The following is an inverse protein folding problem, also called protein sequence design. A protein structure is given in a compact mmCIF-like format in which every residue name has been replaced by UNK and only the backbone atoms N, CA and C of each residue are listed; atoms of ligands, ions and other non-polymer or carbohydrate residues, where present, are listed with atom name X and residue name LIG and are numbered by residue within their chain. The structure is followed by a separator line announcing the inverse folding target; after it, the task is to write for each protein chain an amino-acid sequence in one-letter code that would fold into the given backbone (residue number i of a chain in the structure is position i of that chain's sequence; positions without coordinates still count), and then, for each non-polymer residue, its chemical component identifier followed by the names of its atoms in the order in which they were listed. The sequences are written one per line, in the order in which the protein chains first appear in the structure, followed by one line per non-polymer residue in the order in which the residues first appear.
data_IF_897872228183
#
_entry.id   IF_897872228183
#
_cell.length_a   1.000
_cell.length_b   1.000
_cell.length_c   1.000
_cell.angle_alpha   90.00
_cell.angle_beta   90.00
_cell.angle_gamma   90.00
#
_symmetry.space_group_name_H-M   'P 1'
#
loop_
_entity.id
_entity.type
_entity.pdbx_description
1 polymer ?
#
# COMPACT_ATOMS: atom_id res chain seq x y z
N UNK A 1 -3.26 -13.31 -34.25
CA UNK A 1 -3.47 -14.46 -34.48
C UNK A 1 -3.71 -14.31 -36.03
N UNK A 2 -4.17 -14.10 -36.80
CA UNK A 2 -4.91 -13.43 -38.15
C UNK A 2 -3.45 -12.65 -38.54
N UNK A 3 -2.91 -12.01 -37.64
CA UNK A 3 -1.64 -11.33 -38.35
C UNK A 3 -0.61 -11.40 -38.52
N UNK A 4 -0.21 -12.89 -37.27
CA UNK A 4 1.14 -13.21 -37.03
C UNK A 4 1.10 -14.31 -37.26
N UNK A 5 0.06 -15.73 -37.43
CA UNK A 5 0.49 -16.97 -37.41
C UNK A 5 1.49 -17.67 -36.46
N UNK A 6 2.30 -18.23 -36.95
CA UNK A 6 3.26 -18.91 -35.55
C UNK A 6 4.39 -18.11 -35.70
N UNK A 7 4.93 -16.91 -35.92
CA UNK A 7 5.68 -16.09 -35.57
C UNK A 7 5.34 -15.26 -34.45
N UNK A 8 4.37 -15.08 -33.65
CA UNK A 8 3.38 -15.30 -32.26
C UNK A 8 4.68 -15.28 -30.74
N UNK A 9 5.18 -17.03 -31.30
CA UNK A 9 5.92 -17.82 -30.40
C UNK A 9 7.59 -16.90 -30.46
N UNK A 10 7.75 -16.46 -31.69
CA UNK A 10 8.89 -15.70 -31.57
C UNK A 10 8.97 -14.36 -31.25
N UNK A 11 7.72 -13.54 -30.80
CA UNK A 11 7.42 -12.25 -30.46
C UNK A 11 7.03 -12.21 -29.07
N UNK A 12 8.15 -12.55 -27.97
CA UNK A 12 7.22 -13.00 -26.50
C UNK A 12 6.79 -11.93 -26.46
N UNK A 13 7.39 -10.96 -26.14
CA UNK A 13 7.09 -9.45 -25.84
C UNK A 13 5.55 -9.17 -26.43
N UNK A 14 5.16 -9.75 -27.39
CA UNK A 14 3.84 -9.21 -27.75
C UNK A 14 2.70 -10.24 -27.23
N UNK A 15 3.36 -11.18 -26.86
CA UNK A 15 2.44 -12.41 -26.01
C UNK A 15 2.17 -11.56 -24.74
N UNK A 16 3.30 -11.56 -23.90
CA UNK A 16 3.27 -10.94 -23.01
C UNK A 16 2.03 -9.78 -22.47
N UNK A 17 2.04 -8.68 -23.35
CA UNK A 17 1.22 -7.90 -23.51
C UNK A 17 -0.34 -7.91 -23.58
N UNK A 18 -0.29 -9.31 -24.37
CA UNK A 18 -1.75 -9.78 -24.60
C UNK A 18 -2.08 -10.17 -23.37
N UNK A 19 -1.11 -11.23 -22.74
CA UNK A 19 -1.22 -12.13 -21.03
C UNK A 19 -1.38 -10.89 -20.54
N UNK A 20 -1.20 -9.98 -20.15
CA UNK A 20 -1.39 -8.68 -19.46
C UNK A 20 -2.79 -7.80 -19.24
N UNK A 21 -3.21 -7.57 -20.69
CA UNK A 21 -4.20 -7.69 -20.93
C UNK A 21 -5.12 -8.52 -20.60
N UNK A 22 -5.13 -9.61 -20.35
CA UNK A 22 -6.03 -11.22 -20.21
C UNK A 22 -6.63 -10.88 -18.93
N UNK A 23 -5.13 -10.86 -18.52
CA UNK A 23 -5.04 -10.92 -16.72
C UNK A 23 -5.58 -10.10 -15.80
N UNK A 24 -5.04 -8.73 -16.18
CA UNK A 24 -5.96 -7.88 -15.58
C UNK A 24 -7.26 -7.35 -15.58
N UNK A 25 -8.00 -8.05 -16.87
CA UNK A 25 -9.35 -8.46 -17.13
C UNK A 25 -10.22 -9.71 -16.06
N UNK A 26 -9.25 -10.19 -15.78
CA UNK A 26 -10.07 -11.54 -15.15
C UNK A 26 -9.88 -10.80 -13.54
N UNK A 27 -8.76 -10.04 -13.49
CA UNK A 27 -8.55 -9.79 -11.81
C UNK A 27 -9.79 -8.63 -11.76
N UNK A 28 -9.94 -7.45 -12.34
CA UNK A 28 -10.57 -6.43 -12.35
C UNK A 28 -12.03 -7.58 -12.10
N UNK A 29 -12.24 -8.32 -13.04
CA UNK A 29 -13.66 -9.15 -12.86
C UNK A 29 -14.34 -9.72 -11.88
N UNK A 30 -13.17 -10.56 -11.73
CA UNK A 30 -13.07 -11.62 -9.99
C UNK A 30 -12.88 -10.39 -9.03
N UNK A 31 -12.22 -9.30 -8.93
CA UNK A 31 -12.78 -8.20 -8.01
C UNK A 31 -14.14 -7.65 -7.76
N UNK A 32 -14.47 -7.15 -8.38
CA UNK A 32 -16.05 -6.88 -9.09
C UNK A 32 -16.86 -8.12 -8.05
N UNK A 33 -16.95 -9.47 -8.66
CA UNK A 33 -17.61 -10.69 -8.22
C UNK A 33 -17.40 -10.64 -6.86
N UNK A 34 -15.98 -10.77 -6.23
CA UNK A 34 -15.81 -11.11 -4.81
C UNK A 34 -16.62 -10.14 -4.36
N UNK A 35 -16.53 -8.64 -4.78
CA UNK A 35 -17.43 -7.42 -4.02
C UNK A 35 -19.13 -7.95 -3.95
N UNK A 36 -19.25 -8.16 -5.26
CA UNK A 36 -20.92 -8.12 -5.22
C UNK A 36 -21.41 -9.70 -4.35
N UNK A 37 -20.37 -11.26 -4.23
CA UNK A 37 -20.67 -11.97 -3.60
C UNK A 37 -20.72 -11.82 -1.80
N UNK A 38 -19.53 -10.59 -1.81
CA UNK A 38 -19.98 -10.42 -0.12
C UNK A 38 -21.03 -9.14 0.28
N UNK A 39 -21.59 -8.57 -1.07
CA UNK A 39 -22.78 -7.93 -0.34
C UNK A 39 -22.64 -6.59 -0.54
N UNK A 40 -21.72 -5.78 -1.32
CA UNK A 40 -21.33 -4.93 -1.58
C UNK A 40 -20.83 -3.86 -0.25
N UNK A 41 -19.72 -4.42 0.56
CA UNK A 41 -19.58 -3.78 1.64
C UNK A 41 -19.03 -2.27 1.67
N UNK A 42 -19.89 -1.30 2.47
CA UNK A 42 -19.31 0.10 1.81
C UNK A 42 -17.67 0.28 2.08
N UNK A 43 -17.19 -0.24 3.09
CA UNK A 43 -16.11 0.44 3.31
C UNK A 43 -14.79 -0.37 2.37
N UNK A 44 -15.36 -1.05 1.94
CA UNK A 44 -14.56 -1.92 0.41
C UNK A 44 -14.58 -1.45 -0.97
N UNK A 45 -15.33 -0.10 -0.61
CA UNK A 45 -15.77 0.71 -2.20
C UNK A 45 -14.37 1.03 -2.83
N UNK A 46 -13.37 1.69 -1.51
CA UNK A 46 -12.47 2.48 -2.13
C UNK A 46 -11.19 1.77 -2.60
N UNK A 47 -10.99 0.43 -2.11
CA UNK A 47 -10.71 -0.81 -2.44
C UNK A 47 -10.69 -1.47 -3.41
N UNK A 48 -11.95 -2.08 -3.61
CA UNK A 48 -12.47 -1.99 -5.20
C UNK A 48 -12.26 -1.13 -6.07
N UNK A 49 -12.65 0.16 -6.18
CA UNK A 49 -12.29 1.58 -6.54
C UNK A 49 -11.03 1.66 -7.70
N UNK A 50 -9.94 1.57 -6.54
CA UNK A 50 -8.56 1.46 -6.85
C UNK A 50 -8.54 0.16 -7.38
N UNK A 51 -8.42 -1.06 -7.22
CA UNK A 51 -8.29 -1.98 -8.13
C UNK A 51 -8.28 -1.76 -9.39
N UNK A 52 -9.78 -1.48 -9.97
CA UNK A 52 -10.49 -1.45 -11.25
C UNK A 52 -9.53 -0.38 -11.79
N UNK A 53 -9.31 0.53 -11.13
CA UNK A 53 -8.62 1.96 -11.60
C UNK A 53 -7.63 1.91 -12.33
N UNK A 54 -6.56 0.77 -11.36
CA UNK A 54 -4.95 0.43 -11.46
C UNK A 54 -5.28 -0.82 -12.28
N UNK A 55 -6.22 -1.55 -12.61
CA UNK A 55 -6.20 -2.71 -13.57
C UNK A 55 -6.61 -2.21 -15.20
N UNK A 56 -7.38 -1.24 -15.05
CA UNK A 56 -7.71 -0.52 -16.67
C UNK A 56 -6.45 0.02 -16.91
N UNK A 57 -5.68 0.51 -16.21
CA UNK A 57 -4.90 1.58 -16.43
C UNK A 57 -3.39 0.74 -17.07
N UNK A 58 -3.58 -0.55 -16.55
CA UNK A 58 -2.51 -1.24 -16.94
C UNK A 58 -3.14 -1.90 -18.24
N UNK A 59 -4.17 -2.41 -18.41
CA UNK A 59 -4.91 -2.90 -19.86
C UNK A 59 -4.86 -1.60 -21.00
N UNK A 60 -5.03 -0.29 -20.67
CA UNK A 60 -4.66 0.97 -21.59
C UNK A 60 -3.21 0.45 -21.95
N UNK A 61 -2.18 0.35 -21.14
CA UNK A 61 -0.72 0.69 -21.34
C UNK A 61 -0.58 -0.73 -21.80
N UNK A 62 -1.02 -1.91 -21.63
CA UNK A 62 -0.57 -2.94 -22.07
C UNK A 62 -1.35 -3.37 -23.75
N UNK A 63 -2.53 -2.37 -24.16
CA UNK A 63 -2.46 -1.86 -25.52
C UNK A 63 -2.03 -1.35 -25.91
N UNK A 64 -1.48 -0.02 -26.03
CA UNK A 64 -0.60 0.83 -26.20
C UNK A 64 0.45 0.54 -26.67
N UNK A 65 0.67 -1.03 -25.65
CA UNK A 65 2.53 -1.34 -25.45
C UNK A 65 2.06 -2.15 -27.30
N UNK A 66 1.32 -2.88 -27.68
CA UNK A 66 0.56 -3.91 -28.64
C UNK A 66 0.45 -3.76 -29.71
N UNK A 67 0.20 -2.24 -29.70
CA UNK A 67 0.17 -1.00 -31.06
C UNK A 67 1.10 -0.86 -31.54
N UNK A 68 1.85 -0.26 -30.37
CA UNK A 68 3.11 0.42 -31.34
C UNK A 68 4.43 -0.70 -31.61
N UNK A 69 3.87 -1.70 -30.73
CA UNK A 69 5.30 -3.07 -31.67
C UNK A 69 4.51 -3.84 -32.35
N UNK A 70 3.27 -3.62 -32.80
CA UNK A 70 2.39 -4.37 -34.02
C UNK A 70 3.48 -4.31 -35.23
N UNK A 71 3.70 -5.23 -36.18
CA UNK A 71 4.42 -5.13 -37.08
C UNK A 71 3.58 -4.75 -38.69
N UNK A 72 2.45 -4.89 -38.24
CA UNK A 72 1.38 -4.65 -39.43
C UNK A 72 0.68 -3.28 -38.83
N UNK A 73 1.10 -2.43 -39.33
CA UNK A 73 1.10 -1.05 -38.76
C UNK A 73 -0.44 -0.34 -39.47
N UNK A 74 -0.92 -0.49 -40.94
CA UNK A 74 -2.50 -0.37 -40.97
C UNK A 74 -3.52 -1.17 -40.22
N UNK A 75 -2.92 -2.71 -39.14
CA UNK A 75 -3.93 -2.75 -38.52
C UNK A 75 -3.47 -2.58 -37.23
N UNK A 76 -2.39 -2.27 -36.71
CA UNK A 76 -2.33 -1.74 -35.41
C UNK A 76 -3.42 -0.43 -35.00
N UNK A 77 -3.01 0.42 -36.21
CA UNK A 77 -3.75 1.74 -36.65
C UNK A 77 -5.49 1.67 -36.94
N UNK A 78 -5.89 0.64 -37.30
CA UNK A 78 -7.30 0.25 -37.31
C UNK A 78 -7.55 0.14 -35.74
N UNK A 79 -7.02 -1.32 -35.04
CA UNK A 79 -7.24 -1.37 -33.66
C UNK A 79 -7.06 -0.62 -33.04
N UNK A 80 -5.98 0.35 -32.79
CA UNK A 80 -6.26 1.66 -31.88
C UNK A 80 -7.41 2.16 -31.88
N UNK A 81 -8.01 2.42 -33.32
CA UNK A 81 -9.17 3.40 -33.44
C UNK A 81 -10.34 2.84 -32.66
N UNK A 82 -10.73 1.66 -33.05
CA UNK A 82 -11.50 0.65 -32.80
C UNK A 82 -11.62 0.45 -30.99
N UNK A 83 -10.30 0.14 -30.41
CA UNK A 83 -10.55 0.19 -28.90
C UNK A 83 -10.18 1.64 -28.22
N UNK A 84 -10.09 2.61 -28.63
CA UNK A 84 -8.84 3.45 -28.01
C UNK A 84 -9.99 4.95 -29.03
N UNK A 85 -11.06 5.29 -29.67
CA UNK A 85 -11.48 6.05 -30.93
C UNK A 85 -11.23 7.60 -30.17
N UNK A 86 -10.89 8.32 -29.24
CA UNK A 86 -11.00 9.18 -28.11
C UNK A 86 -9.71 9.27 -28.13
N UNK A 87 -8.88 8.33 -28.01
CA UNK A 87 -7.65 8.12 -27.00
C UNK A 87 -7.24 7.39 -25.64
N UNK A 88 -6.81 7.34 -24.90
CA UNK A 88 -6.71 6.85 -23.44
C UNK A 88 -7.54 7.47 -22.37
N UNK A 89 -8.04 6.58 -21.79
CA UNK A 89 -9.11 7.38 -20.87
C UNK A 89 -8.96 7.21 -19.19
N UNK A 90 -8.29 6.16 -19.28
CA UNK A 90 -7.42 5.54 -17.91
C UNK A 90 -6.51 6.81 -16.99
N UNK A 91 -7.20 7.63 -15.88
CA UNK A 91 -5.86 8.22 -15.11
C UNK A 91 -5.46 7.37 -14.44
N UNK A 92 -5.74 6.29 -14.06
CA UNK A 92 -5.27 5.34 -13.06
C UNK A 92 -6.23 6.02 -11.49
N UNK A 93 -5.75 5.32 -10.50
CA UNK A 93 -5.60 5.69 -9.13
C UNK A 93 -5.27 7.12 -8.80
N UNK A 94 -6.09 7.65 -7.87
CA UNK A 94 -5.57 9.24 -8.24
C UNK A 94 -5.42 9.14 -6.67
N UNK A 95 -4.25 9.93 -6.30
CA UNK A 95 -3.80 10.52 -4.70
C UNK A 95 -4.75 10.22 -3.70
N UNK A 96 -5.52 10.69 -3.90
CA UNK A 96 -6.69 11.17 -2.91
C UNK A 96 -7.40 9.80 -2.41
N UNK A 97 -7.25 8.54 -3.32
CA UNK A 97 -8.25 7.28 -3.43
C UNK A 97 -6.77 6.37 -2.53
N UNK A 98 -5.30 6.75 -2.84
CA UNK A 98 -4.70 6.48 -2.76
C UNK A 98 -4.24 6.54 -0.88
N UNK A 99 -4.54 8.00 -0.80
CA UNK A 99 -4.66 8.22 1.14
C UNK A 99 -5.91 7.34 1.65
N UNK A 100 -7.21 7.24 0.89
CA UNK A 100 -8.09 6.46 1.82
C UNK A 100 -8.16 5.28 2.37
N UNK A 101 -7.20 4.38 1.08
CA UNK A 101 -6.72 3.29 0.73
C UNK A 101 -5.72 3.09 2.14
N UNK A 102 -4.17 4.06 2.18
CA UNK A 102 -3.91 3.65 3.77
C UNK A 102 -4.46 4.01 4.66
N UNK A 103 -5.20 4.97 5.32
CA UNK A 103 -5.96 5.05 6.26
C UNK A 103 -6.79 3.66 6.87
N UNK A 104 -7.39 2.91 5.92
CA UNK A 104 -7.82 1.72 5.91
C UNK A 104 -7.28 0.60 6.66
N UNK A 105 -6.18 0.77 5.87
CA UNK A 105 -4.83 -0.20 6.02
C UNK A 105 -4.01 -0.06 7.28
N UNK A 106 -4.10 1.37 7.54
CA UNK A 106 -3.00 1.39 8.55
C UNK A 106 -3.40 1.73 9.92
N UNK A 107 -5.17 1.34 9.93
CA UNK A 107 -6.21 1.32 11.04
C UNK A 107 -6.24 0.42 11.29
N UNK A 108 -6.53 -0.51 12.69
CA UNK A 108 -7.80 -1.86 13.05
C UNK A 108 -8.71 -1.84 12.65
N UNK A 109 -9.35 -1.83 11.33
CA UNK A 109 -11.04 -1.83 10.81
C UNK A 109 -11.25 -3.64 10.47
N UNK A 110 -12.76 -3.36 10.31
CA UNK A 110 -13.47 -4.89 10.01
C UNK A 110 -12.97 -4.99 8.41
N UNK A 111 -12.74 -3.88 7.67
CA UNK A 111 -11.52 -4.37 6.54
C UNK A 111 -10.55 -4.79 6.00
N UNK A 112 -9.67 -4.60 7.02
CA UNK A 112 -8.50 -4.79 7.23
C UNK A 112 -8.26 -6.51 7.72
N UNK A 113 -9.16 -6.59 8.61
CA UNK A 113 -9.88 -8.01 9.38
C UNK A 113 -10.07 -9.38 7.74
N UNK A 114 -10.60 -8.79 7.42
CA UNK A 114 -11.23 -9.50 6.07
C UNK A 114 -10.10 -9.41 4.93
N UNK A 115 -9.46 -8.67 5.14
CA UNK A 115 -8.21 -8.69 3.95
C UNK A 115 -7.18 -9.88 4.33
N UNK A 116 -7.07 -9.82 5.71
CA UNK A 116 -6.45 -10.95 6.39
C UNK A 116 -6.63 -12.01 6.31
N UNK A 117 -8.41 -12.18 6.41
CA UNK A 117 -8.81 -13.53 6.64
C UNK A 117 -8.34 -14.81 5.91
N UNK A 118 -7.88 -15.87 6.77
CA UNK A 118 -7.24 -16.84 6.49
C UNK A 118 -5.99 -16.84 6.04
N UNK A 119 -5.30 -15.42 6.64
CA UNK A 119 -3.83 -15.40 6.87
C UNK A 119 -3.65 -15.87 8.55
N UNK A 120 -2.57 -16.38 8.54
CA UNK A 120 -2.27 -16.85 10.06
C UNK A 120 -1.45 -15.06 10.62
N UNK A 121 -2.36 -14.57 11.55
CA UNK A 121 -1.60 -13.30 12.23
C UNK A 121 -1.55 -13.54 13.76
N UNK A 122 -0.05 -13.84 14.33
CA UNK A 122 0.33 -13.82 15.45
C UNK A 122 0.00 -12.47 16.00
N UNK A 123 -0.31 -12.88 17.37
CA UNK A 123 -0.48 -11.99 18.61
C UNK A 123 0.59 -12.03 19.17
N UNK A 124 1.71 -12.93 19.47
CA UNK A 124 2.80 -12.84 20.02
C UNK A 124 4.00 -11.75 19.71
N UNK A 125 4.30 -10.42 20.35
CA UNK A 125 5.30 -9.63 20.06
C UNK A 125 6.41 -10.04 19.45
N UNK A 126 6.92 -11.64 19.83
CA UNK A 126 8.35 -12.32 19.63
C UNK A 126 8.24 -12.36 18.07
N UNK A 127 7.19 -12.71 17.50
CA UNK A 127 7.45 -13.15 16.21
C UNK A 127 7.27 -11.59 15.30
N UNK A 128 7.45 -11.86 13.90
CA UNK A 128 7.92 -10.37 13.11
C UNK A 128 6.35 -9.68 12.57
N UNK A 129 5.95 -10.67 12.46
CA UNK A 129 4.26 -10.11 12.18
C UNK A 129 3.45 -9.58 13.61
N UNK A 130 3.20 -10.54 14.34
CA UNK A 130 3.12 -9.84 16.06
C UNK A 130 3.46 -9.04 16.20
N UNK A 131 4.80 -8.43 16.21
CA UNK A 131 5.42 -7.38 17.01
C UNK A 131 4.82 -6.00 16.33
N UNK A 132 4.73 -6.48 14.78
CA UNK A 132 3.83 -5.12 13.81
C UNK A 132 2.95 -5.09 14.32
N UNK A 133 1.93 -5.87 14.39
CA UNK A 133 0.42 -5.55 15.32
C UNK A 133 0.49 -4.84 16.78
N UNK A 134 1.28 -4.97 17.28
CA UNK A 134 1.71 -4.83 18.96
C UNK A 134 1.94 -3.02 18.65
N UNK A 135 3.10 -3.12 17.56
CA UNK A 135 3.70 -1.59 17.30
C UNK A 135 2.23 -0.80 16.83
N UNK A 136 1.59 -1.35 16.05
CA UNK A 136 0.59 -0.57 15.39
C UNK A 136 -0.69 -0.57 16.21
N UNK A 137 -1.00 -1.26 17.32
CA UNK A 137 -2.14 -0.76 18.58
C UNK A 137 -1.57 0.25 19.24
N UNK A 138 0.06 -0.48 19.55
CA UNK A 138 0.48 0.88 20.70
C UNK A 138 0.43 2.50 19.62
N UNK A 139 1.01 2.40 18.96
CA UNK A 139 1.21 4.08 17.98
C UNK A 139 -0.19 4.52 17.89
N UNK A 140 -1.06 3.84 17.64
CA UNK A 140 -2.26 4.57 17.72
C UNK A 140 -3.03 5.35 18.69
N UNK A 141 -2.97 4.22 19.90
CA UNK A 141 -3.42 4.64 21.09
C UNK A 141 -1.96 5.96 21.53
N UNK A 142 -1.60 5.84 21.21
CA UNK A 142 -0.43 6.87 22.13
C UNK A 142 -0.21 8.11 20.97
N UNK A 143 -0.94 8.39 19.46
CA UNK A 143 -1.30 9.27 18.63
C UNK A 143 -1.85 10.60 19.05
N UNK A 144 -2.72 10.78 19.95
CA UNK A 144 -3.32 11.68 20.85
C UNK A 144 -2.14 12.36 21.59
N UNK A 145 -0.98 11.75 22.62
CA UNK A 145 -0.56 12.11 22.96
C UNK A 145 1.01 12.56 22.56
N UNK A 146 1.32 12.05 21.63
CA UNK A 146 2.37 12.58 20.48
C UNK A 146 1.65 14.08 19.84
N UNK A 147 0.17 14.07 19.33
CA UNK A 147 0.29 15.07 18.60
C UNK A 147 -0.25 15.99 19.56
N UNK A 148 -0.81 16.37 21.58
CA UNK A 148 -0.17 17.54 21.99
C UNK A 148 1.35 17.77 22.53
N UNK A 149 2.13 16.84 22.16
CA UNK A 149 3.14 16.96 22.17
C UNK A 149 4.16 17.99 21.57
N UNK A 150 3.75 17.66 19.93
CA UNK A 150 3.62 18.39 18.88
C UNK A 150 3.36 19.82 19.28
N UNK A 151 2.10 19.72 19.67
CA UNK A 151 1.43 21.10 19.56
C UNK A 151 1.95 22.10 20.57
N UNK A 152 2.51 21.74 21.88
CA UNK A 152 3.47 22.33 22.30
C UNK A 152 4.95 23.25 21.94
N UNK A 153 5.89 22.05 21.35
CA UNK A 153 6.11 22.24 20.18
C UNK A 153 6.37 23.59 19.37
N UNK A 154 4.75 23.52 18.43
CA UNK A 154 4.47 24.49 17.69
C UNK A 154 4.36 26.04 18.29
N UNK A 155 3.91 25.80 19.95
CA UNK A 155 3.51 27.12 20.50
C UNK A 155 5.26 27.43 21.27
N UNK A 156 6.08 26.58 20.63
CA UNK A 156 7.64 27.19 21.46
C UNK A 156 7.75 26.48 23.00
N UNK A 157 6.65 25.92 23.76
CA UNK A 157 7.10 25.76 24.96
C UNK A 157 8.07 24.32 24.85
N UNK A 158 8.07 23.55 24.04
CA UNK A 158 8.95 22.49 23.66
C UNK A 158 10.03 22.75 22.56
N UNK A 159 11.22 22.55 23.10
CA UNK A 159 12.19 22.32 21.65
C UNK A 159 11.72 20.90 20.68
N UNK A 160 12.08 20.69 19.54
CA UNK A 160 11.91 19.66 18.38
C UNK A 160 13.77 19.09 19.19
N UNK A 161 13.57 17.79 18.95
CA UNK A 161 15.00 17.08 19.51
C UNK A 161 13.75 15.18 19.65
N UNK A 162 15.41 14.60 19.96
CA UNK A 162 14.98 13.44 20.20
C UNK A 162 13.81 12.84 20.59
N UNK A 163 13.11 11.22 20.25
CA UNK A 163 12.05 11.11 21.04
C UNK A 163 11.91 11.18 22.34
N UNK A 164 13.25 10.49 23.23
CA UNK A 164 13.36 10.67 24.54
C UNK A 164 13.64 11.42 25.03
N UNK A 165 14.33 12.61 24.77
CA UNK A 165 14.18 13.60 25.20
C UNK A 165 13.23 14.47 25.23
N UNK A 166 12.34 14.66 24.12
CA UNK A 166 11.12 15.55 24.15
C UNK A 166 9.72 15.20 25.04
N UNK A 167 10.19 13.73 25.45
CA UNK A 167 9.34 12.94 26.17
C UNK A 167 9.48 13.51 27.16
N UNK A 168 10.78 13.55 28.06
CA UNK A 168 11.07 13.30 29.18
C UNK A 168 11.11 15.37 29.61
N UNK A 169 11.20 16.07 28.62
CA UNK A 169 10.68 17.40 28.63
C UNK A 169 9.32 17.96 28.74
N UNK A 170 8.37 16.87 28.24
CA UNK A 170 7.19 17.30 27.88
C UNK A 170 6.28 16.51 29.92
N UNK A 171 7.11 15.78 30.02
CA UNK A 171 6.65 15.24 31.74
C UNK A 171 7.17 16.58 32.56
N UNK A 172 8.38 16.87 32.45
CA UNK A 172 8.86 18.18 33.37
C UNK A 172 8.37 19.00 33.39
N UNK A 173 7.81 19.42 31.85
CA UNK A 173 7.18 20.63 31.75
C UNK A 173 5.55 20.49 31.92
N UNK A 174 5.30 19.83 32.63
CA UNK A 174 3.73 19.30 32.82
C UNK A 174 2.83 19.03 31.29
N UNK A 175 3.40 19.14 30.44
CA UNK A 175 2.54 18.80 29.01
C UNK A 175 2.03 17.41 29.22
N UNK A 176 2.58 16.83 29.54
CA UNK A 176 2.29 15.19 29.82
C UNK A 176 2.03 15.15 31.23
N UNK A 177 0.94 13.95 30.93
CA UNK A 177 1.23 13.16 32.58
C UNK A 177 1.85 12.03 32.58
N UNK A 178 2.37 11.82 33.70
CA UNK A 178 2.68 10.15 33.80
C UNK A 178 2.25 9.07 32.97
N UNK A 179 0.69 8.60 32.99
CA UNK A 179 0.08 7.58 32.32
C UNK A 179 0.40 7.96 30.85
N UNK A 180 0.24 9.52 30.13
CA UNK A 180 0.01 9.76 28.85
C UNK A 180 1.83 9.43 28.70
N UNK A 181 2.56 10.03 29.26
CA UNK A 181 4.37 9.52 29.09
C UNK A 181 4.68 8.32 28.79
N UNK A 182 3.74 7.10 29.60
CA UNK A 182 4.21 5.92 29.73
C UNK A 182 4.15 5.45 28.28
N UNK A 183 2.66 5.52 28.06
CA UNK A 183 1.55 5.43 26.57
C UNK A 183 2.91 5.24 25.50
N UNK A 184 3.03 6.91 25.18
CA UNK A 184 4.13 7.15 24.27
C UNK A 184 5.62 6.67 24.27
N UNK A 185 6.20 6.38 25.49
CA UNK A 185 7.28 5.26 25.94
C UNK A 185 6.88 4.32 24.90
N UNK A 186 6.00 3.46 25.46
CA UNK A 186 5.77 1.89 25.20
C UNK A 186 5.42 2.19 23.31
N UNK A 187 4.62 3.06 23.07
CA UNK A 187 4.62 3.42 21.29
C UNK A 187 5.82 3.34 20.94
N UNK A 188 6.81 4.55 21.08
CA UNK A 188 8.18 4.57 20.70
C UNK A 188 8.76 3.38 20.65
N UNK A 189 8.90 2.78 21.73
CA UNK A 189 9.76 1.17 22.01
C UNK A 189 9.67 0.24 21.12
N UNK A 190 8.09 0.22 20.86
CA UNK A 190 7.56 -0.84 19.80
C UNK A 190 7.32 -0.61 19.01
N UNK A 191 7.60 0.48 18.38
CA UNK A 191 8.10 1.48 16.69
C UNK A 191 9.64 0.67 16.67
N UNK A 192 10.38 1.18 17.33
CA UNK A 192 11.94 1.02 17.08
C UNK A 192 12.36 -0.82 16.89
N UNK A 193 11.86 -1.53 17.83
CA UNK A 193 11.53 -2.94 17.77
C UNK A 193 11.22 -3.37 16.34
N UNK A 194 9.97 -2.72 15.96
CA UNK A 194 9.53 -2.89 14.36
C UNK A 194 10.42 -2.89 13.50
N UNK A 195 10.58 -1.26 13.11
CA UNK A 195 11.68 -0.79 12.61
C UNK A 195 13.20 -1.65 12.10
N UNK A 196 13.66 -2.15 13.66
CA UNK A 196 15.13 -2.80 13.69
C UNK A 196 15.17 -3.80 12.69
N UNK A 197 15.97 -3.84 12.00
CA UNK A 197 16.26 -4.72 10.94
C UNK A 197 17.84 -5.63 11.95
N UNK A 198 17.67 -7.06 11.58
CA UNK A 198 19.09 -7.14 12.15
C UNK A 198 20.23 -6.54 11.62
N UNK A 199 21.54 -6.29 12.32
CA UNK A 199 22.20 -6.08 12.14
C UNK A 199 23.61 -7.06 11.61
N UNK A 200 23.54 -6.87 10.69
CA UNK A 200 24.80 -8.12 10.12
C UNK A 200 26.25 -7.69 9.92
N UNK A 201 26.92 -8.27 10.69
CA UNK A 201 28.48 -8.05 11.28
C UNK A 201 28.79 -7.80 9.96
N UNK A 202 29.40 -7.17 9.55
CA UNK A 202 30.35 -6.56 8.43
C UNK A 202 31.15 -7.61 8.07
N UNK A 203 30.58 -7.96 6.97
CA UNK A 203 31.31 -8.83 6.28
C UNK A 203 32.82 -8.75 6.43
N UNK A 204 33.76 -9.36 7.60
CA UNK A 204 34.95 -9.15 7.48
C UNK A 204 35.69 -9.17 9.01
N UNK A 205 34.64 -8.83 9.86
CA UNK A 205 35.22 -8.55 11.16
C UNK A 205 34.81 -9.56 11.91
N UNK A 206 36.23 -10.07 12.73
CA UNK A 206 36.25 -11.17 13.45
C UNK A 206 35.21 -10.83 15.00
N UNK A 207 34.32 -12.55 15.31
CA UNK A 207 33.80 -12.44 16.17
C UNK A 207 34.57 -12.34 17.16
N UNK A 208 34.81 -11.40 17.89
CA UNK A 208 35.21 -10.72 19.41
C UNK A 208 34.26 -11.52 20.43
#
# INVERSE_FOLDING_TARGET
LLTLGGGLKRKEKLSGRCADILSNLYLVSACLKQFEDRGRPAGEWPLLRWACEDGFQKIEEAFDGLFRNLPNRPAAWMLRWLTFPTGRHSEGPSDQLGHQLAEILLEPSAVRDRLTAGAFVPMDPREPVGRLEDALRKVIAAEPVEKKLWAAVGKGVLVAGPDDGMLADGIKGGILTGPEGETLRRALEARREAIRVDDFPRIGQPKE
#
